data_IF_726623316221
#
_entry.id   IF_726623316221
#
_cell.length_a   1.000
_cell.length_b   1.000
_cell.length_c   1.000
_cell.angle_alpha   90.00
_cell.angle_beta   90.00
_cell.angle_gamma   90.00
#
_symmetry.space_group_name_H-M   'P 1'
#
loop_
_entity.id
_entity.type
_entity.pdbx_description
1 polymer ?
#
# COMPACT_ATOMS: atom_id res chain seq x y z
N UNK A 1 22.01 -20.97 8.42
CA UNK A 1 22.14 -20.70 6.85
C UNK A 1 21.69 -18.91 7.27
N UNK A 2 22.62 -18.45 6.30
CA UNK A 2 22.75 -16.81 6.97
C UNK A 2 21.50 -15.95 6.59
N UNK A 3 20.84 -15.07 7.26
CA UNK A 3 19.52 -14.68 7.15
C UNK A 3 19.76 -13.40 5.91
N UNK A 4 18.86 -13.81 5.30
CA UNK A 4 18.61 -12.63 3.91
C UNK A 4 18.72 -11.25 4.95
N UNK A 5 19.48 -10.14 4.11
CA UNK A 5 19.70 -8.57 4.27
C UNK A 5 19.12 -8.61 3.21
N UNK A 6 18.34 -6.92 3.56
CA UNK A 6 18.37 -6.02 2.56
C UNK A 6 18.72 -4.61 3.13
N UNK A 7 19.16 -4.04 2.32
CA UNK A 7 19.54 -2.45 2.38
C UNK A 7 18.83 -1.54 2.84
N UNK A 8 19.47 -0.26 3.69
CA UNK A 8 18.50 0.65 4.16
C UNK A 8 17.34 0.90 2.90
N UNK A 9 18.25 1.17 1.48
CA UNK A 9 17.50 1.90 0.20
C UNK A 9 16.48 0.76 -0.15
N UNK A 10 16.43 -0.42 -0.39
CA UNK A 10 15.73 -1.46 -0.56
C UNK A 10 14.49 -1.08 0.66
N UNK A 11 15.14 -1.18 1.77
CA UNK A 11 13.71 -0.85 2.85
C UNK A 11 12.95 0.74 2.55
N UNK A 12 13.54 1.34 2.18
CA UNK A 12 12.72 2.95 1.15
C UNK A 12 12.19 2.40 0.46
N UNK A 13 12.66 1.86 -0.26
CA UNK A 13 11.70 1.52 -2.00
C UNK A 13 10.73 0.75 -1.88
N UNK A 14 10.78 -0.08 -0.70
CA UNK A 14 9.43 -0.97 -0.21
C UNK A 14 8.56 -0.56 0.14
N UNK A 15 8.76 0.61 1.41
CA UNK A 15 7.60 1.56 1.84
C UNK A 15 7.57 2.48 1.01
N UNK A 16 8.20 3.07 0.33
CA UNK A 16 7.46 4.13 -0.79
C UNK A 16 6.51 3.31 -1.80
N UNK A 17 6.77 1.78 -2.06
CA UNK A 17 6.12 1.66 -3.34
C UNK A 17 4.70 1.35 -2.34
N UNK A 18 4.45 0.64 -0.78
CA UNK A 18 3.71 0.65 -0.27
C UNK A 18 2.55 1.50 0.05
N UNK A 19 3.67 3.04 0.32
CA UNK A 19 2.30 4.00 0.81
C UNK A 19 2.71 4.71 -0.33
N UNK A 20 2.79 4.47 -1.89
CA UNK A 20 2.03 5.23 -2.79
C UNK A 20 1.36 4.25 -3.62
N UNK A 21 1.89 3.29 -4.34
CA UNK A 21 1.47 1.99 -5.34
C UNK A 21 -0.32 2.17 -4.94
N UNK A 22 -0.81 1.44 -4.40
CA UNK A 22 -2.37 1.47 -4.06
C UNK A 22 -2.88 2.33 -4.47
N UNK A 23 -2.77 3.94 -3.51
CA UNK A 23 -3.47 4.70 -3.94
C UNK A 23 -3.69 5.38 -5.12
N UNK A 24 -2.78 5.43 -5.31
CA UNK A 24 -2.09 6.54 -6.80
C UNK A 24 -3.88 6.67 -7.89
N UNK A 25 -3.77 5.93 -8.37
CA UNK A 25 -5.32 5.75 -9.47
C UNK A 25 -6.35 6.04 -9.00
N UNK A 26 -6.60 5.77 -7.74
CA UNK A 26 -8.34 5.79 -7.27
C UNK A 26 -8.27 6.61 -6.37
N UNK A 27 -7.57 6.66 -5.11
CA UNK A 27 -7.71 7.61 -4.01
C UNK A 27 -8.26 9.49 -4.33
N UNK A 28 -7.71 9.95 -5.25
CA UNK A 28 -8.04 11.14 -5.49
C UNK A 28 -10.19 11.60 -5.50
N UNK A 29 -10.30 10.53 -5.99
CA UNK A 29 -11.58 10.12 -6.36
C UNK A 29 -12.29 10.39 -4.60
N UNK A 30 -12.13 9.19 -4.15
CA UNK A 30 -12.09 8.69 -2.76
C UNK A 30 -12.22 9.77 -1.36
N UNK A 31 -10.78 10.35 -1.96
CA UNK A 31 -11.39 11.99 -0.77
C UNK A 31 -11.40 12.77 -1.11
N UNK A 32 -11.86 13.02 -2.58
CA UNK A 32 -12.57 14.22 -3.23
C UNK A 32 -14.31 13.95 -2.69
N UNK A 33 -14.91 12.79 -3.03
CA UNK A 33 -15.74 12.66 -2.67
C UNK A 33 -16.08 13.05 -0.89
N UNK A 34 -15.34 13.04 -0.44
CA UNK A 34 -15.48 13.80 1.00
C UNK A 34 -15.35 14.99 1.20
N UNK A 35 -13.90 15.39 1.12
CA UNK A 35 -13.26 16.95 1.29
C UNK A 35 -13.50 17.72 0.10
N UNK A 36 -14.15 17.38 -0.97
CA UNK A 36 -14.50 18.26 -2.18
C UNK A 36 -12.91 18.73 -2.72
N UNK A 37 -12.95 20.06 -2.39
CA UNK A 37 -11.61 21.13 -3.23
C UNK A 37 -10.60 21.03 -1.98
N UNK A 38 -10.92 20.87 -0.83
CA UNK A 38 -9.84 20.39 0.31
C UNK A 38 -9.17 19.28 0.30
N UNK A 39 -9.29 18.07 -0.82
CA UNK A 39 -8.75 16.62 -0.60
C UNK A 39 -7.04 16.53 -1.12
N UNK A 40 -7.03 18.04 -1.59
CA UNK A 40 -5.24 18.08 -0.96
C UNK A 40 -4.69 18.60 -0.04
N UNK A 41 -5.22 19.36 1.04
CA UNK A 41 -5.56 19.46 2.36
C UNK A 41 -5.22 17.83 3.10
N UNK A 42 -6.11 16.84 3.04
CA UNK A 42 -6.36 15.80 3.19
C UNK A 42 -5.13 15.21 2.63
N UNK A 43 -4.29 14.96 2.10
CA UNK A 43 -3.34 14.60 1.46
C UNK A 43 -2.02 15.13 2.00
N UNK A 44 -2.18 16.51 2.64
CA UNK A 44 -0.89 16.97 3.57
C UNK A 44 -1.54 16.74 4.62
N UNK A 45 -2.26 16.47 5.50
CA UNK A 45 -2.51 15.86 6.81
C UNK A 45 -2.51 15.04 7.37
N UNK A 46 -2.36 13.86 6.54
CA UNK A 46 -2.57 12.22 6.84
C UNK A 46 -0.97 12.04 6.89
N UNK A 47 -0.11 12.17 6.67
CA UNK A 47 0.89 12.01 7.13
C UNK A 47 1.59 12.56 8.52
N UNK A 48 1.15 13.20 8.68
CA UNK A 48 0.98 13.86 10.16
C UNK A 48 0.27 12.34 11.48
N UNK A 49 -0.36 12.20 10.97
CA UNK A 49 -1.41 11.24 11.68
C UNK A 49 -0.75 9.87 11.45
N UNK A 50 0.04 9.50 10.39
CA UNK A 50 1.00 8.18 10.28
C UNK A 50 2.21 8.23 10.91
N UNK A 51 3.03 9.56 11.12
CA UNK A 51 4.04 9.58 12.02
C UNK A 51 3.90 8.60 13.06
N UNK A 52 3.04 9.14 14.05
CA UNK A 52 3.15 8.15 15.48
C UNK A 52 2.98 6.71 15.32
N UNK A 53 2.40 5.98 14.44
CA UNK A 53 1.79 4.83 13.89
C UNK A 53 3.19 4.42 13.74
N UNK A 54 4.02 4.90 12.30
CA UNK A 54 5.40 4.18 11.90
C UNK A 54 6.31 4.02 13.04
N UNK A 55 6.34 5.58 13.84
CA UNK A 55 6.82 5.30 14.94
C UNK A 55 6.82 4.03 15.92
N UNK A 56 5.42 3.65 16.54
CA UNK A 56 4.81 2.38 17.35
C UNK A 56 5.64 1.27 16.52
N UNK A 57 5.32 1.11 15.61
CA UNK A 57 5.55 -0.08 14.00
C UNK A 57 7.61 -0.09 14.65
N UNK A 58 8.29 0.69 14.16
CA UNK A 58 9.39 1.50 14.53
C UNK A 58 9.99 0.30 16.07
N UNK A 59 9.17 0.86 17.04
CA UNK A 59 9.48 0.80 18.77
C UNK A 59 9.21 -0.68 18.81
N UNK A 60 7.87 -0.96 18.32
CA UNK A 60 7.86 -2.97 18.72
C UNK A 60 8.68 -3.56 17.72
N UNK A 61 9.17 -3.35 16.79
CA UNK A 61 10.15 -4.14 16.01
C UNK A 61 11.60 -4.45 16.69
N UNK A 62 11.86 -2.80 17.24
CA UNK A 62 13.11 -2.86 17.49
C UNK A 62 13.34 -3.35 18.78
N UNK A 63 12.03 -3.50 19.86
CA UNK A 63 12.12 -4.47 21.17
C UNK A 63 12.97 -6.01 20.50
N UNK A 64 12.18 -6.29 19.47
CA UNK A 64 11.88 -7.48 18.71
C UNK A 64 12.92 -7.90 17.68
N UNK A 65 14.61 -7.86 17.84
CA UNK A 65 15.17 -7.46 16.61
C UNK A 65 15.37 -9.14 15.70
N UNK A 66 15.21 -10.22 16.45
CA UNK A 66 14.97 -11.43 15.98
C UNK A 66 13.83 -11.94 15.20
N UNK A 67 12.26 -11.17 15.04
CA UNK A 67 11.16 -11.54 15.38
C UNK A 67 10.26 -10.95 13.96
N UNK A 68 9.61 -11.92 13.16
CA UNK A 68 8.75 -11.35 12.20
C UNK A 68 7.59 -10.63 13.32
N UNK A 69 6.48 -9.69 12.73
CA UNK A 69 5.14 -10.05 13.60
C UNK A 69 4.36 -10.45 13.99
N UNK A 70 4.78 -11.94 13.26
CA UNK A 70 4.07 -12.96 13.96
C UNK A 70 4.84 -13.46 15.06
N UNK A 71 6.13 -13.84 14.78
CA UNK A 71 6.85 -13.93 16.09
C UNK A 71 6.38 -12.73 16.94
N UNK A 72 6.36 -11.99 16.80
CA UNK A 72 6.17 -10.71 17.93
C UNK A 72 4.97 -10.64 19.20
N UNK A 73 3.62 -10.90 18.01
CA UNK A 73 2.56 -10.96 18.16
C UNK A 73 2.48 -12.20 19.56
N UNK A 74 2.90 -13.69 18.68
CA UNK A 74 2.90 -15.17 19.77
C UNK A 74 3.71 -14.41 20.82
N UNK A 75 5.28 -14.22 21.17
CA UNK A 75 5.88 -13.55 22.38
C UNK A 75 5.13 -12.62 22.98
N UNK A 76 4.36 -11.13 22.80
CA UNK A 76 3.82 -11.10 23.26
C UNK A 76 2.03 -11.46 24.03
N UNK A 77 1.36 -11.84 22.95
CA UNK A 77 0.15 -12.34 23.92
C UNK A 77 0.22 -13.96 24.58
N UNK A 78 1.42 -14.24 24.09
CA UNK A 78 1.32 -16.15 24.29
C UNK A 78 0.93 -16.61 23.49
N UNK A 79 1.31 -18.08 23.89
CA UNK A 79 0.56 -19.41 22.95
C UNK A 79 -0.41 -18.99 22.12
N UNK A 80 -1.60 -19.44 22.88
CA UNK A 80 -3.60 -19.41 22.79
C UNK A 80 -3.47 -18.33 21.60
N UNK A 81 -4.05 -16.82 22.55
CA UNK A 81 -4.16 -15.92 22.21
C UNK A 81 -3.37 -15.05 20.83
N UNK A 82 -1.79 -15.30 21.24
CA UNK A 82 -1.07 -14.93 19.84
C UNK A 82 -1.38 -15.88 18.66
N UNK A 83 -1.45 -17.21 18.99
CA UNK A 83 -1.51 -17.74 17.27
C UNK A 83 -2.99 -17.27 16.85
N UNK A 84 -4.02 -17.44 17.93
CA UNK A 84 -5.26 -16.78 17.15
C UNK A 84 -4.66 -15.27 16.57
N UNK A 85 -4.58 -14.07 17.20
CA UNK A 85 -4.28 -12.87 16.63
C UNK A 85 -3.68 -12.85 15.40
N UNK A 86 -1.76 -13.73 15.56
CA UNK A 86 -1.01 -13.81 14.48
C UNK A 86 -1.51 -14.60 13.42
N UNK A 87 -2.66 -15.49 13.38
CA UNK A 87 -3.28 -16.51 12.21
C UNK A 87 -4.38 -15.39 11.60
N UNK A 88 -4.84 -14.33 12.50
CA UNK A 88 -6.29 -13.89 11.71
C UNK A 88 -4.85 -12.46 11.17
N UNK A 89 -3.86 -12.33 11.24
CA UNK A 89 -3.18 -10.94 11.05
C UNK A 89 -2.52 -11.79 9.47
N UNK A 90 -2.30 -12.88 9.25
CA UNK A 90 -2.12 -13.91 8.37
C UNK A 90 -2.93 -13.84 6.93
N UNK A 91 -4.26 -14.14 7.78
CA UNK A 91 -5.55 -14.45 7.03
C UNK A 91 -5.55 -12.57 6.39
N UNK A 92 -5.44 -11.60 6.64
CA UNK A 92 -5.37 -10.25 6.41
C UNK A 92 -4.24 -10.16 5.09
N UNK A 93 -3.24 -10.59 5.61
CA UNK A 93 -2.09 -10.30 4.55
C UNK A 93 -2.48 -11.57 3.45
N UNK A 94 -2.50 -12.37 3.61
CA UNK A 94 -3.23 -13.14 2.10
C UNK A 94 -4.60 -12.87 1.77
N UNK A 95 -5.83 -12.51 1.96
CA UNK A 95 -6.64 -11.50 1.92
C UNK A 95 -6.78 -10.40 0.90
N UNK A 96 -5.37 -9.46 1.28
CA UNK A 96 -5.02 -8.21 0.38
C UNK A 96 -4.57 -8.59 -0.88
N UNK A 97 -3.08 -10.06 -0.68
CA UNK A 97 -2.89 -10.66 -1.75
C UNK A 97 -3.87 -11.10 -2.82
N UNK A 98 -4.79 -11.54 -2.57
CA UNK A 98 -6.38 -12.02 -3.86
C UNK A 98 -6.91 -10.74 -4.05
N UNK A 99 -7.08 -9.95 -3.40
CA UNK A 99 -7.20 -8.46 -4.12
C UNK A 99 -6.85 -8.06 -4.92
N UNK A 100 -5.58 -7.74 -4.88
CA UNK A 100 -4.66 -6.97 -5.88
C UNK A 100 -4.90 -7.15 -7.30
N UNK A 101 -4.47 -8.32 -7.50
CA UNK A 101 -4.64 -9.03 -8.87
C UNK A 101 -6.23 -8.47 -9.45
N UNK A 102 -7.20 -8.66 -8.82
CA UNK A 102 -8.78 -7.68 -9.11
C UNK A 102 -9.10 -6.64 -9.53
N UNK A 103 -7.75 -5.54 -8.88
CA UNK A 103 -7.77 -4.26 -9.24
C UNK A 103 -6.66 -4.04 -10.40
N UNK A 104 -6.10 -4.74 -11.20
CA UNK A 104 -5.23 -4.65 -12.34
C UNK A 104 -6.13 -5.17 -13.28
N UNK A 105 -6.43 -5.89 -13.01
CA UNK A 105 -7.47 -7.00 -14.42
C UNK A 105 -8.74 -5.77 -14.87
N UNK A 106 -9.44 -5.42 -13.65
CA UNK A 106 -10.74 -4.26 -13.77
C UNK A 106 -9.78 -3.14 -14.49
N UNK A 107 -8.57 -2.33 -14.01
CA UNK A 107 -8.25 -1.20 -14.89
C UNK A 107 -7.65 -1.47 -16.35
N UNK A 108 -7.12 -2.74 -16.46
CA UNK A 108 -6.72 -3.23 -17.68
C UNK A 108 -7.50 -3.48 -18.54
N UNK A 109 -9.26 -3.95 -18.00
CA UNK A 109 -10.01 -4.57 -19.19
C UNK A 109 -11.15 -3.91 -19.00
N UNK A 110 -11.18 -2.11 -18.29
CA UNK A 110 -11.82 -1.41 -18.86
C UNK A 110 -11.21 0.00 -19.36
N UNK A 111 -9.66 0.51 -18.81
CA UNK A 111 -8.97 1.69 -19.50
C UNK A 111 -7.90 1.13 -20.59
N UNK A 112 -7.30 -0.09 -21.32
CA UNK A 112 -6.38 -0.44 -21.14
C UNK A 112 -6.88 -1.61 -22.49
N UNK A 113 -7.27 -2.59 -22.75
CA UNK A 113 -7.54 -3.84 -23.12
C UNK A 113 -8.89 -4.32 -22.89
N UNK A 114 -10.12 -4.18 -23.74
CA UNK A 114 -11.08 -4.81 -23.05
C UNK A 114 -11.67 -6.13 -23.92
N UNK A 115 -10.73 -6.14 -24.61
CA UNK A 115 -11.00 -7.11 -25.65
C UNK A 115 -10.34 -8.64 -24.60
N UNK A 116 -9.84 -8.57 -23.52
CA UNK A 116 -8.56 -9.25 -22.94
C UNK A 116 -9.32 -9.94 -21.71
N UNK A 117 -9.35 -11.45 -21.20
CA UNK A 117 -10.17 -11.87 -20.38
C UNK A 117 -9.73 -11.69 -19.51
N UNK A 118 -10.15 -10.97 -18.18
CA UNK A 118 -9.53 -10.61 -16.80
C UNK A 118 -8.68 -12.13 -15.92
N UNK A 119 -9.30 -13.38 -16.53
CA UNK A 119 -8.43 -14.47 -15.89
C UNK A 119 -6.61 -14.59 -16.61
N UNK A 120 -6.70 -14.00 -17.81
CA UNK A 120 -5.06 -13.89 -18.45
C UNK A 120 -4.61 -13.12 -17.63
N UNK A 121 -4.79 -11.78 -17.54
CA UNK A 121 -4.30 -10.45 -16.31
C UNK A 121 -3.99 -10.97 -15.14
N UNK A 122 -4.33 -12.04 -15.04
CA UNK A 122 -4.33 -12.27 -13.19
C UNK A 122 -3.34 -13.21 -13.08
N UNK A 123 -3.70 -14.47 -14.24
CA UNK A 123 -2.69 -15.58 -14.32
C UNK A 123 -1.37 -14.99 -14.39
N UNK A 124 -1.05 -13.83 -15.18
CA UNK A 124 0.28 -13.31 -15.85
C UNK A 124 0.88 -12.37 -14.77
N UNK A 125 -0.49 -11.69 -13.63
CA UNK A 125 0.27 -11.04 -12.70
C UNK A 125 0.64 -11.87 -11.66
N UNK A 126 0.10 -12.96 -11.36
CA UNK A 126 -0.01 -14.33 -9.90
C UNK A 126 1.58 -14.92 -10.53
N UNK A 127 1.58 -15.45 -12.17
CA UNK A 127 2.74 -15.86 -11.94
C UNK A 127 4.05 -15.25 -11.65
N UNK A 128 4.17 -13.53 -11.84
CA UNK A 128 4.82 -12.68 -11.51
C UNK A 128 5.58 -12.83 -10.71
N UNK A 129 4.21 -12.74 -9.38
CA UNK A 129 4.53 -12.73 -8.06
C UNK A 129 5.01 -13.75 -7.39
N UNK A 130 4.49 -15.09 -8.20
CA UNK A 130 4.98 -16.46 -7.86
C UNK A 130 6.71 -16.58 -8.26
N UNK A 131 7.13 -16.05 -8.89
CA UNK A 131 8.27 -15.93 -9.76
C UNK A 131 9.43 -15.45 -8.51
N UNK A 132 8.71 -13.49 -8.46
CA UNK A 132 9.29 -12.91 -7.36
C UNK A 132 9.71 -13.58 -5.83
N UNK A 133 8.76 -14.62 -5.58
CA UNK A 133 8.37 -15.05 -4.25
C UNK A 133 9.31 -16.13 -4.38
N UNK A 134 9.99 -16.90 -4.90
CA UNK A 134 10.61 -17.92 -5.11
C UNK A 134 11.92 -17.74 -5.52
N UNK A 135 12.10 -16.74 -5.95
CA UNK A 135 13.90 -15.86 -6.01
C UNK A 135 14.12 -15.61 -4.78
N UNK A 136 13.03 -14.77 -3.87
CA UNK A 136 12.97 -14.41 -2.02
C UNK A 136 13.28 -13.02 -2.23
N UNK A 137 13.49 -12.72 -0.71
CA UNK A 137 13.26 -10.92 -0.43
C UNK A 137 14.37 -10.46 -1.41
N UNK A 138 15.64 -10.65 -1.30
CA UNK A 138 16.51 -9.62 -1.86
C UNK A 138 16.43 -9.43 -3.06
N UNK A 139 15.63 -10.56 -3.59
CA UNK A 139 15.61 -10.10 -5.38
C UNK A 139 14.62 -9.19 -5.48
N UNK A 140 13.14 -9.41 -4.96
CA UNK A 140 12.42 -8.52 -4.91
C UNK A 140 12.48 -7.15 -4.62
N UNK A 141 13.36 -7.08 -3.41
CA UNK A 141 13.61 -5.70 -2.98
C UNK A 141 14.57 -4.77 -3.07
N UNK A 142 15.36 -5.70 -4.61
CA UNK A 142 16.23 -4.69 -5.49
C UNK A 142 15.67 -4.62 -6.40
N UNK A 143 14.50 -5.58 -6.61
CA UNK A 143 13.66 -4.96 -8.48
C UNK A 143 13.18 -4.02 -7.27
N UNK A 144 12.02 -3.72 -6.18
CA UNK A 144 11.37 -2.60 -6.19
C UNK A 144 12.66 -1.21 -6.02
N UNK A 145 13.58 -1.30 -5.87
CA UNK A 145 14.80 -0.13 -5.36
C UNK A 145 14.99 0.60 -6.96
N UNK A 146 15.13 0.11 -7.86
CA UNK A 146 15.13 0.22 -9.49
C UNK A 146 13.32 0.63 -10.02
N UNK A 147 12.65 -0.16 -9.96
CA UNK A 147 11.24 0.62 -9.97
C UNK A 147 10.86 1.46 -9.05
N UNK A 148 11.49 2.45 -7.68
CA UNK A 148 11.05 3.17 -7.42
C UNK A 148 11.70 4.43 -7.88
N UNK A 149 12.87 4.01 -8.57
CA UNK A 149 13.47 5.49 -9.31
C UNK A 149 13.24 5.65 -10.35
N UNK A 150 12.55 4.83 -11.42
CA UNK A 150 12.04 5.05 -12.79
C UNK A 150 10.39 5.39 -12.55
N UNK A 151 10.23 4.93 -11.86
CA UNK A 151 8.43 5.56 -11.72
C UNK A 151 8.09 7.09 -10.98
N UNK A 152 9.60 7.13 -9.80
CA UNK A 152 9.43 8.69 -9.57
C UNK A 152 9.90 9.50 -10.57
N UNK A 153 10.79 8.81 -11.39
CA UNK A 153 11.00 10.10 -12.78
C UNK A 153 9.90 10.16 -13.13
N UNK A 154 9.41 8.60 -13.84
CA UNK A 154 8.32 8.90 -15.11
C UNK A 154 7.05 9.98 -14.07
N UNK A 155 6.75 9.66 -12.80
CA UNK A 155 5.61 10.44 -12.50
C UNK A 155 5.79 12.39 -11.89
N UNK A 156 7.14 12.27 -11.97
CA UNK A 156 7.32 13.58 -11.89
C UNK A 156 7.09 14.54 -13.01
N UNK A 157 7.64 13.42 -14.35
CA UNK A 157 7.84 14.03 -15.82
C UNK A 157 6.19 14.57 -15.98
N UNK A 158 5.46 13.57 -15.69
CA UNK A 158 3.66 13.26 -15.93
C UNK A 158 2.82 14.33 -15.79
N UNK A 159 3.66 14.50 -13.87
CA UNK A 159 2.98 16.11 -13.35
C UNK A 159 3.51 17.58 -13.56
N UNK A 160 4.53 17.36 -14.22
CA UNK A 160 5.26 18.77 -14.81
C UNK A 160 4.40 18.96 -16.01
N UNK A 161 4.14 18.14 -17.01
CA UNK A 161 3.40 18.01 -18.18
C UNK A 161 2.08 18.10 -18.34
N UNK A 162 1.46 17.76 -17.20
CA UNK A 162 0.17 18.58 -16.85
C UNK A 162 -0.02 19.79 -16.40
N UNK A 163 0.55 20.16 -15.56
CA UNK A 163 0.55 21.38 -15.17
C UNK A 163 0.38 22.95 -15.93
N UNK A 164 0.36 23.27 -16.94
CA UNK A 164 0.12 24.07 -17.79
C UNK A 164 -1.19 23.99 -17.85
N UNK A 165 -2.45 22.79 -17.47
CA UNK A 165 -3.71 22.98 -17.36
C UNK A 165 -4.53 23.23 -16.00
N UNK A 166 -3.54 23.34 -14.80
CA UNK A 166 -3.88 23.70 -13.62
C UNK A 166 -4.38 24.83 -13.77
N UNK A 167 -5.48 24.93 -12.67
CA UNK A 167 -6.55 26.38 -12.62
C UNK A 167 -6.79 26.49 -11.27
N UNK A 168 -5.95 27.32 -10.69
CA UNK A 168 -6.04 28.04 -8.88
C UNK A 168 -7.95 28.15 -8.35
N UNK A 169 -8.61 28.36 -9.62
CA UNK A 169 -9.99 28.34 -9.20
C UNK A 169 -10.37 27.26 -8.32
N UNK A 170 -10.09 26.23 -9.32
CA UNK A 170 -10.69 24.73 -8.62
C UNK A 170 -10.17 24.31 -7.22
N UNK A 171 -9.07 25.04 -6.68
CA UNK A 171 -9.16 24.73 -4.92
C UNK A 171 -9.98 25.83 -4.38
N UNK A 172 -10.37 26.57 -4.21
CA UNK A 172 -11.42 27.52 -3.84
C UNK A 172 -12.56 27.15 -4.32
N UNK A 173 -13.40 27.72 -3.01
CA UNK A 173 -12.87 28.25 -1.59
C UNK A 173 -12.46 27.73 -0.96
N UNK A 174 -11.19 27.79 -0.10
CA UNK A 174 -10.53 26.67 1.06
C UNK A 174 -11.24 26.81 2.18
N UNK A 175 -11.63 25.57 2.71
CA UNK A 175 -12.13 25.04 3.79
C UNK A 175 -13.52 25.95 3.86
N UNK A 176 -14.31 25.33 2.13
CA UNK A 176 -15.59 25.81 2.42
C UNK A 176 -16.95 25.10 3.08
N UNK A 177 -16.19 23.69 3.87
CA UNK A 177 -17.19 22.70 4.08
C UNK A 177 -16.36 22.75 5.65
N UNK A 178 -15.53 23.52 5.84
CA UNK A 178 -14.68 23.41 7.39
C UNK A 178 -13.50 22.17 7.44
N UNK A 179 -13.50 21.89 8.57
CA UNK A 179 -12.04 21.20 8.97
C UNK A 179 -13.04 19.70 8.89
N UNK A 180 -13.82 19.23 9.12
CA UNK A 180 -14.41 18.20 9.57
C UNK A 180 -14.16 17.01 8.14
N UNK A 181 -14.81 17.47 7.05
CA UNK A 181 -14.56 16.58 6.02
C UNK A 181 -13.16 16.49 5.57
N UNK A 182 -12.39 17.43 6.10
CA UNK A 182 -10.68 16.81 6.00
C UNK A 182 -10.29 15.73 7.07
N UNK A 183 -10.50 16.22 8.35
CA UNK A 183 -10.48 14.79 9.23
C UNK A 183 -10.66 14.05 8.76
N UNK A 184 -12.39 13.68 8.38
CA UNK A 184 -12.63 11.88 8.32
C UNK A 184 -12.01 11.80 6.83
N UNK A 185 -11.46 12.51 5.81
CA UNK A 185 -11.15 12.01 4.77
C UNK A 185 -9.77 11.62 5.08
N UNK A 186 -8.74 12.20 6.16
CA UNK A 186 -7.20 11.91 6.92
C UNK A 186 -7.33 10.76 7.31
N UNK A 187 -8.28 10.25 7.90
CA UNK A 187 -8.81 8.85 8.56
C UNK A 187 -8.98 8.03 7.64
N UNK A 188 -9.50 8.40 6.71
CA UNK A 188 -9.84 7.33 5.57
C UNK A 188 -8.82 6.98 4.68
N UNK A 189 -7.74 8.16 4.56
CA UNK A 189 -6.42 8.10 3.53
C UNK A 189 -5.61 7.21 3.86
N UNK A 190 -5.73 7.20 5.49
CA UNK A 190 -4.72 6.24 6.53
C UNK A 190 -4.84 4.74 6.30
N UNK A 191 -6.15 4.04 6.08
CA UNK A 191 -6.22 3.21 5.45
C UNK A 191 -5.79 2.67 4.08
N UNK A 192 -5.57 3.23 3.19
CA UNK A 192 -4.36 3.05 2.34
C UNK A 192 -2.95 3.46 2.01
N UNK A 193 -2.78 4.62 2.49
CA UNK A 193 -1.54 5.43 3.01
C UNK A 193 -0.62 5.29 3.68
N UNK A 194 -1.21 4.78 5.34
CA UNK A 194 -0.52 4.51 6.62
C UNK A 194 -0.35 2.65 7.02
N UNK A 195 -1.65 2.54 6.81
CA UNK A 195 -1.55 1.00 7.83
C UNK A 195 -1.54 -0.04 6.90
N UNK A 196 -0.91 -0.04 6.01
CA UNK A 196 -0.62 -0.92 5.28
C UNK A 196 0.93 -1.12 5.26
N UNK A 197 1.55 -0.22 5.83
CA UNK A 197 2.80 -0.52 6.05
C UNK A 197 3.29 -1.25 7.45
N UNK A 198 2.01 -2.01 8.12
CA UNK A 198 2.06 -3.07 9.10
C UNK A 198 2.71 -4.05 8.35
N UNK A 199 2.80 -4.32 7.27
CA UNK A 199 3.41 -5.51 6.56
C UNK A 199 4.92 -5.43 6.73
N UNK A 200 5.19 -4.12 6.85
CA UNK A 200 6.73 -4.59 6.49
C UNK A 200 7.35 -4.59 8.21
N UNK A 201 6.56 -4.72 8.94
CA UNK A 201 6.95 -5.61 10.65
C UNK A 201 7.31 -6.84 9.68
N UNK A 202 7.31 -7.75 8.89
CA UNK A 202 7.30 -9.12 8.16
C UNK A 202 9.34 -8.85 7.70
N UNK A 203 9.25 -7.80 7.43
CA UNK A 203 10.89 -7.51 6.88
C UNK A 203 12.06 -6.69 7.93
N UNK A 204 11.29 -5.69 8.23
CA UNK A 204 11.86 -4.58 9.61
C UNK A 204 11.22 -5.08 11.03
N UNK A 205 12.55 -5.42 12.05
CA UNK A 205 13.91 -5.63 11.76
C UNK A 205 14.71 -6.52 11.28
N UNK A 206 14.06 -7.69 11.01
CA UNK A 206 14.67 -8.90 11.15
C UNK A 206 15.88 -9.27 9.93
N UNK A 207 15.46 -8.27 8.94
CA UNK A 207 15.90 -8.90 7.61
C UNK A 207 16.98 -7.31 7.26
N UNK A 208 17.65 -6.61 8.61
CA UNK A 208 18.13 -5.49 8.05
C UNK A 208 19.59 -5.73 9.44
N UNK A 209 20.57 -4.93 8.44
CA UNK A 209 21.79 -4.68 8.99
C UNK A 209 22.11 -3.89 10.56
N UNK A 210 21.20 -2.83 10.20
CA UNK A 210 21.42 -1.78 11.41
C UNK A 210 19.92 -1.15 11.90
N UNK A 211 19.86 -1.37 12.37
CA UNK A 211 17.92 -1.04 13.13
C UNK A 211 17.68 0.68 12.68
N UNK A 212 18.85 1.34 13.37
CA UNK A 212 18.47 3.00 13.11
C UNK A 212 18.46 3.52 12.16
N UNK A 213 19.32 2.78 11.05
CA UNK A 213 19.00 3.16 9.39
C UNK A 213 17.96 2.81 9.25
N UNK A 214 17.57 1.15 9.14
CA UNK A 214 15.81 0.90 9.47
C UNK A 214 15.01 1.85 9.09
N UNK A 215 14.71 2.46 10.82
CA UNK A 215 13.93 3.55 11.17
C UNK A 215 13.68 4.53 10.60
N UNK A 216 14.74 5.33 9.93
CA UNK A 216 15.01 6.44 8.75
C UNK A 216 14.38 5.85 7.72
N UNK A 217 14.77 5.17 7.14
CA UNK A 217 14.63 4.73 5.87
C UNK A 217 12.74 4.19 6.19
N UNK A 218 12.32 3.10 7.02
CA UNK A 218 10.51 3.71 6.62
C UNK A 218 10.15 5.00 6.61
N UNK A 219 10.75 5.82 8.04
CA UNK A 219 10.17 7.36 7.58
C UNK A 219 10.51 8.39 6.48
N UNK A 220 11.45 7.99 5.82
CA UNK A 220 11.78 8.51 4.61
C UNK A 220 11.05 7.94 3.22
N UNK A 221 10.81 6.97 3.58
CA UNK A 221 10.26 6.29 1.98
C UNK A 221 8.51 6.62 2.65
N UNK A 222 8.03 6.48 3.44
CA UNK A 222 6.51 6.78 3.82
C UNK A 222 6.53 8.39 3.76
N UNK A 223 7.09 9.38 3.83
CA UNK A 223 7.16 10.95 3.37
C UNK A 223 7.26 10.80 2.05
N UNK A 224 8.04 9.98 1.35
CA UNK A 224 8.38 10.01 0.25
C UNK A 224 6.98 9.84 -0.89
N UNK A 225 6.84 8.26 -0.53
CA UNK A 225 5.50 8.52 -0.77
C UNK A 225 4.13 9.14 -0.85
N UNK A 226 3.79 9.27 0.42
CA UNK A 226 3.28 10.64 0.56
C UNK A 226 3.17 12.05 0.42
N UNK A 227 4.35 12.44 0.27
CA UNK A 227 4.78 13.71 -1.22
C UNK A 227 4.43 13.24 -2.51
N UNK A 228 4.37 12.07 -3.42
CA UNK A 228 3.85 11.60 -4.35
C UNK A 228 2.04 11.69 -4.25
N UNK A 229 1.54 10.95 -3.11
CA UNK A 229 -0.02 10.75 -3.02
C UNK A 229 -0.46 12.88 -2.95
N UNK A 230 0.18 13.47 -2.03
CA UNK A 230 -0.25 14.82 -2.11
C UNK A 230 -0.11 15.64 -3.61
N UNK A 231 0.65 15.34 -4.32
CA UNK A 231 0.89 16.12 -5.58
C UNK A 231 0.09 15.72 -6.26
N UNK A 232 -0.20 14.22 -6.29
CA UNK A 232 -1.25 13.64 -7.42
C UNK A 232 -2.85 14.01 -7.00
N UNK A 233 -2.97 14.29 -5.79
CA UNK A 233 -4.03 14.85 -5.57
C UNK A 233 -4.24 16.05 -5.69
N UNK A 234 -3.26 17.13 -5.38
CA UNK A 234 -3.39 18.23 -5.24
C UNK A 234 -3.41 18.58 -7.03
N UNK A 235 -2.89 18.07 -8.20
CA UNK A 235 -2.57 18.24 -9.33
C UNK A 235 -4.33 17.75 -9.85
N UNK A 236 -4.73 16.44 -9.28
CA UNK A 236 -6.19 16.72 -9.81
C UNK A 236 -7.11 17.29 -9.44
N UNK A 237 -6.81 18.02 -8.12
CA UNK A 237 -8.01 19.23 -8.23
C UNK A 237 -8.05 20.30 -9.04
N UNK A 238 -6.40 20.76 -9.34
CA UNK A 238 -6.13 21.84 -10.09
C UNK A 238 -6.43 21.74 -11.17
N UNK A 239 -6.24 20.47 -12.08
CA UNK A 239 -6.63 20.42 -13.18
C UNK A 239 -8.33 19.79 -13.65
N UNK A 240 -8.55 18.80 -12.90
CA UNK A 240 -9.68 18.16 -13.26
C UNK A 240 -10.95 18.95 -12.13
N UNK A 241 -10.69 19.63 -11.22
CA UNK A 241 -12.01 20.33 -10.22
C UNK A 241 -12.49 19.12 -9.20
N UNK A 242 -12.85 19.29 -8.07
CA UNK A 242 -13.34 18.11 -7.18
C UNK A 242 -14.19 17.08 -7.69
N UNK A 243 -15.52 17.76 -8.74
CA UNK A 243 -16.38 17.33 -9.07
C UNK A 243 -16.08 16.42 -10.31
N UNK A 244 -15.22 16.27 -10.69
CA UNK A 244 -14.97 15.45 -11.87
C UNK A 244 -13.95 14.60 -11.11
N UNK A 245 -13.25 14.86 -10.43
CA UNK A 245 -11.87 13.72 -9.39
C UNK A 245 -13.02 13.02 -8.59
N UNK A 246 -14.31 13.56 -8.23
CA UNK A 246 -14.87 12.46 -7.65
C UNK A 246 -15.22 11.46 -7.70
N UNK A 247 -16.33 12.12 -9.24
CA UNK A 247 -16.94 10.77 -9.71
C UNK A 247 -16.20 10.07 -10.98
N UNK A 248 -15.18 10.30 -11.46
CA UNK A 248 -14.34 9.43 -11.94
C UNK A 248 -13.49 7.98 -11.46
N UNK A 249 -13.50 7.16 -11.68
CA UNK A 249 -13.12 5.58 -10.96
C UNK A 249 -11.49 5.88 -11.16
N UNK A 250 -11.04 6.38 -11.83
CA UNK A 250 -9.31 6.56 -11.96
C UNK A 250 -9.13 7.76 -12.22
N UNK A 251 -8.56 8.93 -11.71
CA UNK A 251 -8.99 10.06 -11.62
C UNK A 251 -7.66 10.74 -12.57
N UNK A 252 -6.40 9.87 -11.64
CA UNK A 252 -5.03 10.33 -11.92
C UNK A 252 -4.76 9.55 -13.25
N UNK A 253 -5.46 8.37 -14.01
CA UNK A 253 -5.84 8.19 -15.36
C UNK A 253 -6.12 8.97 -16.40
N UNK A 254 -7.34 9.85 -16.08
CA UNK A 254 -7.65 10.78 -16.67
C UNK A 254 -7.15 12.13 -16.35
N UNK A 255 -6.21 12.81 -15.42
CA UNK A 255 -5.42 13.41 -15.44
C UNK A 255 -4.57 13.17 -16.35
N UNK A 256 -3.52 12.23 -16.60
CA UNK A 256 -2.93 12.37 -17.40
C UNK A 256 -3.21 12.28 -18.86
N UNK A 257 -4.85 11.70 -19.07
CA UNK A 257 -5.02 12.18 -20.83
C UNK A 257 -5.07 13.80 -20.88
N UNK A 258 -4.80 14.58 -19.86
CA UNK A 258 -5.16 15.62 -20.04
C UNK A 258 -4.04 16.69 -20.38
N UNK A 259 -3.09 15.70 -20.76
CA UNK A 259 -1.54 16.35 -21.04
C UNK A 259 -1.71 16.47 -22.78
N UNK A 260 -1.50 17.58 -23.11
CA UNK A 260 -1.48 17.91 -24.04
C UNK A 260 -0.07 18.66 -24.31
N UNK A 261 0.98 18.05 -25.25
CA UNK A 261 2.14 18.60 -25.77
C UNK A 261 2.16 18.44 -27.24
N UNK A 262 1.73 19.32 -27.43
CA UNK A 262 1.83 19.34 -28.98
C UNK A 262 1.30 18.13 -29.67
N UNK A 263 1.82 17.98 -31.00
CA UNK A 263 1.41 17.17 -31.79
C UNK A 263 2.45 15.36 -31.51
N UNK A 264 3.21 15.56 -30.79
CA UNK A 264 4.35 14.62 -30.68
C UNK A 264 3.94 13.17 -29.81
N UNK A 265 3.38 14.20 -28.45
CA UNK A 265 3.50 13.54 -27.24
C UNK A 265 1.59 13.25 -26.87
N UNK A 266 1.20 12.23 -27.74
CA UNK A 266 -0.04 11.49 -27.64
C UNK A 266 0.11 10.53 -26.68
N UNK A 267 -1.47 10.37 -25.73
CA UNK A 267 -1.30 8.95 -25.21
C UNK A 267 -0.30 8.55 -23.80
N UNK A 268 0.26 9.92 -23.07
CA UNK A 268 0.93 9.86 -21.72
C UNK A 268 0.01 8.90 -20.84
N UNK A 269 -0.79 8.60 -20.68
CA UNK A 269 -1.99 8.17 -19.60
C UNK A 269 -1.02 6.80 -19.86
N UNK A 270 -0.65 6.45 -20.50
CA UNK A 270 -0.21 4.68 -20.12
C UNK A 270 0.98 4.52 -19.37
N UNK A 271 2.11 5.90 -19.33
CA UNK A 271 2.89 6.21 -18.06
C UNK A 271 2.52 6.08 -16.88
N UNK A 272 1.08 6.64 -16.25
CA UNK A 272 0.66 6.61 -15.36
C UNK A 272 0.37 5.18 -14.91
N UNK A 273 -0.67 4.65 -16.30
CA UNK A 273 -0.95 3.25 -16.05
C UNK A 273 0.44 2.16 -15.71
N UNK A 274 1.03 2.52 -16.39
CA UNK A 274 3.11 1.32 -15.82
C UNK A 274 3.12 1.61 -14.72
N UNK A 275 3.70 3.15 -13.98
CA UNK A 275 3.67 3.12 -12.95
C UNK A 275 2.95 2.68 -12.02
N UNK A 276 1.79 2.76 -12.18
CA UNK A 276 0.55 2.03 -11.14
C UNK A 276 0.58 0.31 -10.93
N UNK A 277 0.99 -0.17 -11.86
CA UNK A 277 0.95 -1.95 -12.31
C UNK A 277 2.24 -2.20 -11.25
N UNK A 278 3.15 -1.24 -12.51
CA UNK A 278 4.67 -1.85 -11.35
C UNK A 278 4.71 -1.51 -9.45
N UNK A 279 4.38 -0.76 -9.45
CA UNK A 279 4.09 -0.15 -7.83
C UNK A 279 3.00 -1.26 -7.42
N UNK A 280 1.96 -1.54 -8.05
CA UNK A 280 0.98 -2.37 -7.35
C UNK A 280 1.42 -3.76 -7.14
N UNK A 281 2.35 -4.13 -8.02
CA UNK A 281 3.18 -5.46 -8.38
C UNK A 281 3.77 -5.30 -7.26
N UNK A 282 5.03 -4.96 -6.94
CA UNK A 282 5.47 -4.18 -5.52
C UNK A 282 4.67 -4.76 -4.29
N UNK A 283 3.59 -3.87 -4.30
CA UNK A 283 2.58 -4.13 -3.43
C UNK A 283 2.28 -5.89 -2.96
N UNK A 284 1.63 -6.33 -4.06
CA UNK A 284 1.23 -7.53 -4.14
C UNK A 284 2.08 -8.45 -3.79
N UNK A 285 3.84 -8.37 -4.52
CA UNK A 285 4.62 -9.46 -4.05
C UNK A 285 4.75 -9.16 -2.30
N UNK A 286 4.83 -8.21 -1.46
CA UNK A 286 4.76 -7.60 -0.18
C UNK A 286 3.83 -8.26 0.91
N UNK A 287 2.49 -7.97 0.10
CA UNK A 287 2.37 -8.59 0.95
C UNK A 287 1.64 -9.84 0.62
N UNK A 288 1.78 -10.88 -0.48
CA UNK A 288 2.18 -12.23 -0.36
C UNK A 288 3.08 -12.91 0.25
N UNK A 289 4.17 -12.29 0.53
CA UNK A 289 5.08 -12.85 0.84
C UNK A 289 5.19 -12.84 2.72
N UNK A 290 4.64 -11.85 3.07
CA UNK A 290 3.97 -11.18 4.35
C UNK A 290 3.29 -12.97 5.00
N UNK A 291 2.18 -12.73 3.92
CA UNK A 291 1.03 -13.99 4.64
C UNK A 291 1.72 -15.42 4.16
N UNK A 292 2.82 -15.74 3.04
CA UNK A 292 3.54 -16.61 3.41
C UNK A 292 4.81 -16.98 4.12
N UNK A 293 5.47 -16.05 4.94
CA UNK A 293 6.05 -16.13 5.91
C UNK A 293 5.67 -16.48 7.23
N UNK A 294 4.44 -15.38 7.52
CA UNK A 294 3.55 -15.91 8.73
C UNK A 294 3.03 -17.34 8.48
N UNK A 295 2.45 -17.60 7.33
CA UNK A 295 1.81 -18.88 7.28
C UNK A 295 2.79 -20.52 7.57
N UNK A 296 4.09 -19.94 7.21
CA UNK A 296 5.17 -20.51 7.27
C UNK A 296 5.50 -20.73 8.52
N UNK A 297 5.48 -19.97 9.53
CA UNK A 297 6.18 -19.47 10.76
C UNK A 297 4.93 -20.27 11.73
N UNK A 298 3.78 -20.09 11.41
CA UNK A 298 2.54 -20.93 12.38
C UNK A 298 2.28 -22.19 12.11
N UNK A 299 2.55 -23.00 10.95
CA UNK A 299 2.68 -24.01 10.62
C UNK A 299 3.87 -25.22 10.67
N UNK A 300 5.07 -24.11 11.45
CA UNK A 300 6.50 -24.20 11.35
C UNK A 300 7.21 -25.01 10.32
N UNK A 301 6.90 -24.50 8.94
CA UNK A 301 7.44 -25.38 7.80
C UNK A 301 8.67 -24.46 7.57
N UNK A 302 10.11 -25.84 7.63
CA UNK A 302 11.35 -24.97 7.51
C UNK A 302 11.59 -24.54 6.07
N UNK A 303 10.79 -24.28 4.90
CA UNK A 303 11.08 -23.50 3.29
C UNK A 303 9.57 -23.05 3.20
N UNK A 304 9.44 -21.96 3.20
CA UNK A 304 8.40 -21.04 2.69
C UNK A 304 8.14 -21.54 1.02
N UNK A 305 9.30 -21.55 0.50
CA UNK A 305 8.97 -21.44 -1.27
C UNK A 305 7.93 -22.93 -1.47
N UNK A 306 8.15 -23.78 -0.58
CA UNK A 306 6.95 -25.02 -0.86
C UNK A 306 5.33 -24.72 -0.64
N UNK A 307 5.33 -23.68 -0.38
CA UNK A 307 3.67 -23.36 -0.38
C UNK A 307 3.67 -22.09 -1.03
N UNK A 308 4.67 -21.22 -1.90
CA UNK A 308 4.38 -20.39 -2.63
C UNK A 308 3.28 -20.66 -4.07
N UNK A 309 3.47 -21.94 -4.19
CA UNK A 309 2.70 -21.85 -6.12
C UNK A 309 1.55 -22.75 -5.57
N UNK A 310 1.20 -23.43 -4.44
CA UNK A 310 -0.44 -23.86 -4.27
C UNK A 310 -1.09 -22.26 -3.49
N UNK A 311 -0.44 -21.81 -3.19
CA UNK A 311 -1.00 -20.47 -2.85
C UNK A 311 -1.06 -19.11 -3.66
N UNK A 312 -0.09 -19.54 -4.68
CA UNK A 312 -0.63 -18.85 -6.01
C UNK A 312 -1.15 -19.42 -6.50
N UNK A 313 -2.02 -20.62 -7.17
CA UNK A 313 -3.21 -20.90 -7.56
C UNK A 313 -4.23 -20.32 -7.02
N UNK A 314 -4.39 -20.23 -5.11
CA UNK A 314 -5.52 -19.60 -4.64
C UNK A 314 -5.74 -18.85 -4.83
N UNK A 315 -4.50 -18.05 -4.78
CA UNK A 315 -4.67 -16.28 -5.34
C UNK A 315 -5.62 -16.57 -6.84
N UNK A 316 -4.96 -16.86 -7.44
CA UNK A 316 -5.67 -16.87 -9.22
C UNK A 316 -7.23 -16.89 -8.29
N UNK A 317 -7.37 -17.90 -8.22
CA UNK A 317 -8.93 -18.73 -8.26
C UNK A 317 -9.56 -17.76 -7.19
N UNK A 318 -9.37 -17.05 -6.29
CA UNK A 318 -9.69 -16.18 -5.51
C UNK A 318 -10.40 -14.83 -5.92
N UNK A 319 -9.33 -14.06 -7.10
CA UNK A 319 -9.34 -13.27 -7.81
C UNK A 319 -10.52 -12.70 -8.73
N UNK A 320 -10.62 -13.96 -9.11
CA UNK A 320 -11.95 -14.13 -9.65
C UNK A 320 -13.36 -13.89 -9.27
N UNK A 321 -13.56 -14.77 -7.98
CA UNK A 321 -14.71 -14.30 -7.10
C UNK A 321 -14.62 -13.16 -6.27
N UNK A 322 -13.64 -12.89 -6.09
CA UNK A 322 -13.45 -11.69 -4.90
C UNK A 322 -14.35 -10.62 -4.74
N UNK A 323 -14.52 -10.38 -5.75
CA UNK A 323 -15.23 -9.20 -6.34
C UNK A 323 -16.29 -9.59 -7.57
N UNK A 324 -17.36 -9.72 -7.16
CA UNK A 324 -18.35 -9.91 -8.43
C UNK A 324 -18.59 -8.48 -9.85
N UNK A 325 -18.69 -7.58 -8.96
CA UNK A 325 -18.49 -6.15 -9.84
C UNK A 325 -17.81 -5.12 -9.15
N UNK A 326 -17.89 -3.97 -9.81
CA UNK A 326 -17.48 -2.66 -9.40
C UNK A 326 -18.21 -2.00 -8.38
N UNK A 327 -19.41 -2.20 -8.51
CA UNK A 327 -20.28 -1.97 -7.34
C UNK A 327 -20.25 -2.74 -6.07
N UNK A 328 -20.33 -3.81 -6.01
CA UNK A 328 -19.90 -4.53 -4.87
C UNK A 328 -18.49 -4.31 -4.07
N UNK A 329 -17.46 -4.12 -4.99
CA UNK A 329 -16.11 -3.48 -4.98
C UNK A 329 -15.95 -2.16 -3.96
N UNK A 330 -16.83 -1.40 -4.55
CA UNK A 330 -16.89 -0.43 -3.93
C UNK A 330 -17.97 -0.12 -2.62
N UNK A 331 -18.76 -1.11 -2.47
CA UNK A 331 -19.14 -1.62 -1.29
C UNK A 331 -18.87 -1.46 0.02
N UNK A 332 -17.39 -2.73 -0.69
CA UNK A 332 -16.64 -3.49 0.09
C UNK A 332 -15.49 -2.45 0.84
N UNK A 333 -15.26 -1.47 -0.10
CA UNK A 333 -14.23 -0.47 0.13
C UNK A 333 -14.85 0.87 1.39
N UNK A 334 -15.41 0.73 1.09
CA UNK A 334 -16.89 2.11 2.09
C UNK A 334 -17.11 1.37 3.28
N UNK A 335 -17.91 0.07 3.17
CA UNK A 335 -18.33 -0.20 4.43
C UNK A 335 -17.35 -1.50 5.24
N UNK A 336 -16.45 -1.91 4.44
CA UNK A 336 -15.88 -3.26 5.19
C UNK A 336 -13.94 -3.15 5.24
N UNK A 337 -13.56 -2.41 4.27
CA UNK A 337 -12.24 -2.04 4.21
C UNK A 337 -11.63 -1.13 5.32
N UNK A 338 -12.46 0.19 5.75
CA UNK A 338 -12.03 0.75 6.76
C UNK A 338 -12.12 -0.03 8.03
N UNK A 339 -12.78 -0.71 9.05
CA UNK A 339 -12.66 -1.38 9.82
C UNK A 339 -11.05 -2.30 9.58
N UNK A 340 -11.56 -2.79 8.77
CA UNK A 340 -10.69 -4.04 8.82
C UNK A 340 -9.18 -3.84 8.27
N UNK A 341 -8.59 -2.47 8.18
CA UNK A 341 -7.58 -1.51 7.42
C UNK A 341 -7.24 -0.86 9.30
N UNK A 342 -8.32 -0.31 9.57
CA UNK A 342 -8.02 0.01 11.45
C UNK A 342 -7.42 -1.19 11.85
N UNK A 343 -8.13 -1.92 12.02
CA UNK A 343 -8.31 -3.31 13.17
C UNK A 343 -6.53 -4.02 13.03
N UNK A 344 -6.26 -4.16 11.86
CA UNK A 344 -4.69 -4.62 11.84
C UNK A 344 -3.68 -3.12 11.78
N UNK A 345 -3.88 -2.15 10.98
CA UNK A 345 -2.75 -1.14 10.95
C UNK A 345 -3.08 -0.16 12.40
N UNK A 346 -3.64 -0.70 13.37
CA UNK A 346 -3.60 0.38 13.86
C UNK A 346 -4.01 -0.37 15.51
N UNK A 347 -5.13 -0.99 15.98
CA UNK A 347 -5.55 -1.99 16.95
C UNK A 347 -4.83 -2.58 17.64
N UNK A 348 -4.08 -3.58 16.28
CA UNK A 348 -3.46 -4.92 16.55
C UNK A 348 -2.33 -4.15 17.14
N UNK A 349 -1.18 -3.25 16.63
CA UNK A 349 -0.07 -2.39 16.97
C UNK A 349 -0.17 -2.03 18.36
N UNK A 350 -1.68 -0.69 18.49
CA UNK A 350 -1.70 -0.81 20.28
C UNK A 350 -1.52 -1.59 20.85
N UNK A 351 -2.43 -2.33 20.88
CA UNK A 351 -2.39 -3.76 22.14
C UNK A 351 -1.44 -4.36 21.89
N UNK A 352 -0.66 -4.91 21.11
CA UNK A 352 0.89 -4.93 20.98
C UNK A 352 1.72 -4.09 22.23
N UNK A 353 1.78 -2.81 21.74
CA UNK A 353 2.59 -1.61 22.52
C UNK A 353 2.17 -1.87 23.98
N UNK A 354 0.43 -2.16 24.33
CA UNK A 354 -0.29 -1.77 25.56
C UNK A 354 0.15 -2.91 26.36
N UNK A 355 0.10 -4.61 25.84
CA UNK A 355 0.50 -5.48 26.49
C UNK A 355 2.18 -5.25 26.84
N UNK A 356 3.01 -4.98 25.74
CA UNK A 356 4.39 -5.02 26.06
C UNK A 356 4.50 -4.01 27.53
N UNK A 357 4.09 -2.92 27.29
CA UNK A 357 4.15 -1.90 28.54
C UNK A 357 4.00 -2.63 29.89
N UNK A 358 2.84 -3.48 29.75
CA UNK A 358 2.49 -4.00 31.26
C UNK A 358 3.29 -4.87 31.66
N UNK A 359 3.29 -5.77 30.57
CA UNK A 359 4.78 -6.66 31.03
C UNK A 359 6.07 -6.31 31.42
N UNK A 360 6.55 -5.22 30.71
CA UNK A 360 8.00 -4.70 31.04
C UNK A 360 7.42 -3.86 32.66
N UNK A 361 6.66 -3.53 33.03
CA UNK A 361 6.30 -2.44 34.17
C UNK A 361 6.32 -3.87 35.54
N UNK A 362 5.60 -4.81 35.62
CA UNK A 362 5.43 -6.41 35.76
C UNK A 362 7.05 -6.74 35.96
N UNK A 363 7.57 -6.46 35.19
CA UNK A 363 8.77 -7.53 35.32
C UNK A 363 9.84 -6.49 35.92
N UNK A 364 9.75 -5.49 36.72
CA UNK A 364 10.42 -4.50 36.90
C UNK A 364 10.80 -4.22 38.22
N UNK A 365 9.06 -4.83 38.76
CA UNK A 365 8.96 -5.20 39.96
C UNK A 365 9.56 -6.48 40.35
#
# INVERSE_FOLDING_TARGET
MDRIKITNHQLFSLTTSITFGGPVLVIPALIASIAKQDAWITSLLTPAFGIPIIWMYCFLGSQYPDMTLVGIIKKIFGKWIGLIVAGNVVFFYLTIAYHLPWYIDNFITTQVMPQTPAYIINSLFVIAVVIALLYGLETFARTSEIIIYFTSILFFLAMILVLPNAKIENIQPVFENGIIPILKSSVFLSCFLTFPLITLMMIYPINLNTISEGKKSLFKGYLWGAFMIFITNFMSILVLGSGITAKEQYPTYLLAKEINVGIVFTRLEFIIAAVWIVTLFIIGISFFYAGIIGLSELLKLQNYKKIVMPFGLIVLVMSEVVFPDTIYQANWVNFIWTPFSITYGLIVPISLLFVFLIKKWISKE
#
